data_IF_753214944315
#
_entry.id   IF_753214944315
#
_cell.length_a   1.000
_cell.length_b   1.000
_cell.length_c   1.000
_cell.angle_alpha   90.00
_cell.angle_beta   90.00
_cell.angle_gamma   90.00
#
_symmetry.space_group_name_H-M   'P 1'
#
loop_
_entity.id
_entity.type
_entity.pdbx_description
1 polymer ?
#
# COMPACT_ATOMS: atom_id res chain seq x y z
N UNK A 1 -26.14 0.49 -24.63
CA UNK A 1 -25.98 -0.92 -24.11
C UNK A 1 -24.28 -0.11 -23.04
N UNK A 2 -24.41 -0.07 -22.05
CA UNK A 2 -23.06 -0.17 -21.04
C UNK A 2 -22.55 -1.23 -20.84
N UNK A 3 -21.54 -1.53 -21.13
CA UNK A 3 -21.11 -2.93 -20.72
C UNK A 3 -20.63 -2.33 -19.68
N UNK A 4 -20.46 -3.72 -18.34
CA UNK A 4 -20.17 -3.14 -17.14
C UNK A 4 -18.20 -3.30 -17.06
N UNK A 5 -18.08 -2.29 -16.89
CA UNK A 5 -16.42 -1.98 -17.24
C UNK A 5 -15.90 -3.05 -16.00
N UNK A 6 -14.91 -3.94 -16.22
CA UNK A 6 -14.62 -5.02 -15.05
C UNK A 6 -12.96 -4.26 -14.31
N UNK A 7 -14.13 -3.47 -13.53
CA UNK A 7 -12.93 -2.44 -12.56
C UNK A 7 -12.93 -3.34 -11.39
N UNK A 8 -11.61 -3.18 -10.93
CA UNK A 8 -11.27 -4.07 -9.33
C UNK A 8 -11.11 -2.82 -8.38
N UNK A 9 -10.91 -3.10 -7.02
CA UNK A 9 -9.88 -2.32 -5.92
C UNK A 9 -8.86 -2.93 -6.09
N UNK A 10 -7.84 -2.49 -5.63
CA UNK A 10 -6.14 -3.30 -5.29
C UNK A 10 -6.02 -2.63 -4.04
N UNK A 11 -6.31 -3.06 -2.71
CA UNK A 11 -5.66 -2.87 -1.82
C UNK A 11 -4.02 -3.03 -1.63
N UNK A 12 -3.42 -2.25 -1.71
CA UNK A 12 -1.80 -2.45 -1.91
C UNK A 12 -0.96 -1.65 -0.82
N UNK A 13 -0.84 -2.41 0.93
CA UNK A 13 -0.66 -1.62 2.23
C UNK A 13 0.93 -2.13 2.16
N UNK A 14 1.87 -1.58 1.19
CA UNK A 14 2.98 -1.25 1.18
C UNK A 14 3.61 -0.20 2.29
N UNK A 15 4.88 -0.92 2.92
CA UNK A 15 5.23 0.26 3.77
C UNK A 15 6.61 0.68 3.88
N UNK A 16 7.29 -0.47 3.30
CA UNK A 16 8.92 -0.58 3.34
C UNK A 16 9.67 -0.09 2.10
N UNK A 17 9.29 0.78 1.24
CA UNK A 17 10.44 1.82 0.63
C UNK A 17 10.13 3.62 1.58
N UNK A 18 8.84 3.34 2.00
CA UNK A 18 8.83 4.20 3.26
C UNK A 18 9.77 4.66 4.47
N UNK A 19 10.54 5.86 4.51
CA UNK A 19 11.66 6.23 5.70
C UNK A 19 11.39 8.06 6.10
N UNK A 20 10.16 7.28 6.96
CA UNK A 20 9.37 8.92 7.25
C UNK A 20 9.77 9.14 8.89
N UNK A 21 10.76 8.41 9.92
CA UNK A 21 10.86 8.72 10.94
C UNK A 21 11.37 9.73 11.50
N UNK A 22 12.01 10.45 10.64
CA UNK A 22 12.75 11.93 10.95
C UNK A 22 11.24 13.30 10.56
N UNK A 23 10.51 13.04 10.38
CA UNK A 23 9.16 13.73 10.62
C UNK A 23 7.56 13.31 11.72
N UNK A 24 8.44 11.92 12.47
CA UNK A 24 7.37 11.51 13.21
C UNK A 24 8.14 11.30 14.10
N UNK A 25 9.22 12.39 14.80
CA UNK A 25 10.01 11.93 16.22
C UNK A 25 9.10 11.50 17.55
N UNK A 26 7.74 11.94 17.64
CA UNK A 26 7.00 10.88 18.46
C UNK A 26 6.37 9.58 18.75
N UNK A 27 7.05 9.50 17.27
CA UNK A 27 6.89 8.16 17.17
C UNK A 27 7.57 7.27 16.72
N UNK A 28 7.88 5.36 17.57
CA UNK A 28 8.97 4.76 16.93
C UNK A 28 9.23 4.97 15.69
N UNK A 29 10.35 4.72 15.60
CA UNK A 29 11.11 4.81 14.35
C UNK A 29 10.45 3.21 13.14
N UNK A 30 10.25 2.36 14.08
CA UNK A 30 10.28 1.19 13.80
C UNK A 30 8.28 0.97 13.08
N UNK A 31 7.72 1.88 13.83
CA UNK A 31 6.07 2.31 13.59
C UNK A 31 5.87 2.84 12.44
N UNK A 32 6.49 4.08 12.69
CA UNK A 32 6.60 5.43 12.02
C UNK A 32 6.29 4.91 10.27
N UNK A 33 6.51 3.85 9.45
CA UNK A 33 6.66 3.79 8.29
C UNK A 33 5.68 2.58 7.83
N UNK A 34 5.43 1.36 9.20
CA UNK A 34 3.95 1.00 9.20
C UNK A 34 2.91 1.75 8.99
N UNK A 35 2.61 3.06 9.18
CA UNK A 35 1.05 3.84 9.45
C UNK A 35 0.67 3.69 8.28
N UNK A 36 1.83 3.73 6.61
CA UNK A 36 1.20 3.42 5.34
C UNK A 36 0.44 1.95 5.27
N UNK A 37 1.29 0.85 6.16
CA UNK A 37 0.10 -0.18 5.89
C UNK A 37 -1.24 -0.14 6.41
N UNK A 38 -1.24 0.42 7.68
CA UNK A 38 -2.38 1.01 8.17
C UNK A 38 -3.47 2.07 7.86
N UNK A 39 -2.76 3.11 7.25
CA UNK A 39 -3.64 4.06 6.07
C UNK A 39 -4.17 3.30 5.12
N UNK A 40 -3.74 2.74 4.37
CA UNK A 40 -3.97 2.03 3.24
C UNK A 40 -5.35 1.30 3.59
N UNK A 41 -5.36 0.66 4.72
CA UNK A 41 -6.63 -0.55 5.27
C UNK A 41 -7.83 0.77 6.01
N UNK A 42 -7.14 1.99 6.31
CA UNK A 42 -8.02 2.67 6.85
C UNK A 42 -8.93 3.63 5.29
N UNK A 43 -8.15 3.76 4.64
CA UNK A 43 -8.39 4.27 3.45
C UNK A 43 -9.89 3.15 2.47
N UNK A 44 -9.35 1.92 2.88
CA UNK A 44 -10.82 0.90 2.53
C UNK A 44 -11.76 1.43 3.38
N UNK A 45 -11.28 1.40 4.60
CA UNK A 45 -12.67 1.19 5.22
C UNK A 45 -13.44 2.90 5.37
N UNK A 46 -12.59 3.90 4.50
CA UNK A 46 -13.17 5.00 4.03
C UNK A 46 -13.68 5.07 2.99
N UNK A 47 -13.37 4.15 1.97
CA UNK A 47 -13.65 4.29 0.41
C UNK A 47 -15.28 3.74 0.49
N UNK A 48 -16.15 4.77 -0.54
CA UNK A 48 -17.46 4.33 -0.51
C UNK A 48 -17.53 2.61 -0.80
N UNK A 49 -18.95 2.45 -0.37
CA UNK A 49 -19.25 1.24 -0.82
C UNK A 49 -19.54 1.07 -2.34
N UNK A 50 -18.91 -0.39 -2.79
CA UNK A 50 -18.36 -0.66 -4.38
C UNK A 50 -18.91 -2.24 -4.33
N UNK A 51 -20.00 -2.69 -5.62
CA UNK A 51 -19.84 -3.78 -6.26
C UNK A 51 -18.89 -5.05 -6.93
N UNK A 52 -17.69 -3.70 -7.01
CA UNK A 52 -16.31 -4.07 -7.19
C UNK A 52 -15.73 -4.90 -6.56
N UNK A 53 -15.05 -5.80 -7.48
CA UNK A 53 -13.96 -6.96 -6.41
C UNK A 53 -12.83 -6.20 -5.65
N UNK A 54 -12.86 -6.61 -4.58
CA UNK A 54 -11.43 -6.13 -4.06
C UNK A 54 -10.44 -7.06 -3.75
N UNK A 55 -9.33 -6.94 -3.81
CA UNK A 55 -7.98 -7.49 -3.95
C UNK A 55 -7.06 -7.09 -2.74
N UNK A 56 -6.41 -8.03 -1.67
CA UNK A 56 -5.74 -7.06 -0.82
C UNK A 56 -3.73 -8.01 -1.38
N UNK A 57 -3.18 -7.19 -1.54
CA UNK A 57 -2.01 -7.89 -1.99
C UNK A 57 -1.40 -8.03 -0.29
N UNK A 58 -0.67 -9.03 -0.45
CA UNK A 58 -0.22 -9.56 0.87
C UNK A 58 1.41 -9.04 1.46
N UNK A 59 1.13 -8.26 2.45
CA UNK A 59 2.70 -7.36 3.10
C UNK A 59 2.76 -8.17 4.33
N UNK A 60 3.61 -7.94 4.32
CA UNK A 60 4.20 -8.55 6.37
C UNK A 60 4.32 -7.01 6.77
N UNK A 61 3.77 -7.30 8.15
CA UNK A 61 4.56 -6.04 9.10
C UNK A 61 5.68 -6.67 9.96
N UNK A 62 5.96 -8.11 9.36
CA UNK A 62 7.46 -8.28 10.11
C UNK A 62 8.63 -8.16 9.68
N UNK A 63 9.48 -7.24 9.54
CA UNK A 63 10.13 -7.41 8.22
C UNK A 63 11.58 -6.78 8.92
N UNK A 64 12.52 -6.97 9.35
CA UNK A 64 13.99 -6.75 9.30
C UNK A 64 14.30 -5.41 8.47
N UNK A 65 14.27 -4.03 8.57
CA UNK A 65 14.46 -2.95 8.08
C UNK A 65 15.89 -3.45 7.32
N UNK A 66 16.32 -3.38 6.21
CA UNK A 66 18.01 -3.86 5.21
C UNK A 66 17.84 -2.44 4.28
N UNK A 67 18.61 -2.21 3.86
CA UNK A 67 18.96 -1.31 2.55
C UNK A 67 20.23 -2.18 1.77
N UNK A 68 19.54 -2.21 0.52
CA UNK A 68 20.20 -3.33 -0.61
C UNK A 68 20.20 -2.17 -2.00
N UNK A 69 21.60 -2.25 -1.86
CA UNK A 69 21.19 -1.72 -3.46
C UNK A 69 20.73 -0.49 -3.30
N UNK A 70 20.84 0.80 -2.50
CA UNK A 70 20.34 1.55 -2.31
C UNK A 70 18.67 2.03 -2.23
N UNK A 71 18.09 0.68 -2.04
CA UNK A 71 16.85 0.47 -1.78
C UNK A 71 16.52 -0.29 -0.55
N UNK A 72 15.70 0.93 1.03
CA UNK A 72 14.92 0.26 1.62
C UNK A 72 14.30 -1.17 1.59
N UNK A 73 14.33 -2.01 1.96
CA UNK A 73 13.59 -3.67 1.81
C UNK A 73 13.42 -3.94 0.04
N UNK A 74 14.03 -4.09 -0.36
CA UNK A 74 13.95 -3.87 -1.65
C UNK A 74 13.34 -5.33 -1.95
N UNK A 75 13.96 -6.78 -1.03
CA UNK A 75 13.11 -8.10 -1.56
C UNK A 75 11.89 -8.36 -1.36
N UNK A 76 11.29 -7.26 0.02
CA UNK A 76 9.77 -7.23 0.06
C UNK A 76 8.91 -6.76 -1.00
N UNK A 77 9.78 -4.89 -1.07
CA UNK A 77 9.26 -4.81 -2.08
C UNK A 77 9.28 -5.45 -3.96
N UNK A 78 9.99 -6.06 -3.78
CA UNK A 78 9.93 -7.00 -5.30
C UNK A 78 8.72 -7.76 -5.20
N UNK A 79 8.77 -8.42 -3.86
CA UNK A 79 7.78 -9.36 -3.76
C UNK A 79 6.28 -9.85 -4.08
N UNK A 80 6.28 -8.16 -2.88
CA UNK A 80 4.78 -7.85 -3.00
C UNK A 80 4.18 -7.30 -4.44
N UNK A 81 5.18 -6.56 -5.33
CA UNK A 81 5.39 -6.38 -6.82
C UNK A 81 5.02 -7.24 -7.45
N UNK A 82 5.19 -9.07 -7.18
CA UNK A 82 5.12 -10.13 -7.95
C UNK A 82 3.63 -10.06 -7.74
N UNK A 83 3.27 -10.25 -6.16
CA UNK A 83 2.30 -10.52 -5.64
C UNK A 83 0.81 -9.70 -6.53
N UNK A 84 1.00 -8.28 -6.44
CA UNK A 84 0.14 -7.59 -7.30
C UNK A 84 0.14 -7.87 -8.69
N UNK A 85 1.39 -8.01 -9.49
CA UNK A 85 0.94 -8.85 -10.79
C UNK A 85 0.16 -9.88 -11.09
N UNK A 86 0.66 -10.75 -10.00
CA UNK A 86 -0.42 -12.08 -10.30
C UNK A 86 -1.74 -11.93 -10.05
N UNK A 87 -2.27 -10.94 -9.38
CA UNK A 87 -3.45 -10.43 -8.97
C UNK A 87 -4.07 -10.07 -9.98
N UNK A 88 -3.24 -9.12 -10.35
CA UNK A 88 -4.02 -8.34 -12.15
C UNK A 88 -4.02 -9.19 -13.06
N UNK A 89 -2.92 -10.16 -13.38
CA UNK A 89 -2.97 -11.35 -14.69
C UNK A 89 -4.09 -12.24 -14.53
N UNK A 90 -4.75 -12.47 -12.84
CA UNK A 90 -5.48 -13.28 -13.03
C UNK A 90 -7.20 -12.97 -13.04
N UNK A 91 -6.88 -11.54 -12.59
CA UNK A 91 -8.35 -10.67 -12.50
C UNK A 91 -8.67 -10.08 -13.47
N UNK A 92 -7.29 -9.68 -15.04
CA UNK A 92 -7.56 -9.33 -16.34
C UNK A 92 -8.31 -8.17 -15.97
N UNK A 93 -8.76 -7.15 -15.17
CA UNK A 93 -9.45 -5.83 -14.77
C UNK A 93 -9.33 -4.92 -16.29
N UNK A 94 -10.43 -3.97 -16.65
CA UNK A 94 -10.37 -3.32 -17.51
C UNK A 94 -9.66 -1.97 -16.58
N UNK A 95 -9.99 -1.51 -15.44
CA UNK A 95 -9.68 -0.46 -14.70
C UNK A 95 -9.11 -1.24 -13.30
N UNK A 96 -8.66 -0.25 -13.00
CA UNK A 96 -7.86 -0.68 -11.56
C UNK A 96 -8.30 0.70 -10.83
N UNK A 97 -9.04 0.23 -9.47
CA UNK A 97 -8.87 1.48 -8.04
C UNK A 97 -7.36 1.03 -7.38
N UNK A 98 -6.67 1.64 -7.01
CA UNK A 98 -5.58 1.64 -5.63
C UNK A 98 -5.67 2.22 -4.92
N UNK A 99 -5.69 1.50 -3.70
CA UNK A 99 -5.79 1.94 -2.20
C UNK A 99 -4.61 1.97 -1.68
N UNK A 100 -3.33 2.39 -1.78
CA UNK A 100 -2.12 2.54 -1.80
C UNK A 100 -1.40 2.64 -0.34
N UNK A 101 -0.27 2.63 0.30
CA UNK A 101 0.47 3.03 1.22
C UNK A 101 1.19 3.62 0.72
N UNK A 102 3.05 3.38 1.12
CA UNK A 102 4.14 4.89 0.60
C UNK A 102 4.14 4.51 -1.03
N UNK A 103 4.78 5.66 -1.39
CA UNK A 103 4.96 5.94 -2.74
C UNK A 103 6.58 6.01 -2.90
N UNK A 104 6.96 4.79 -3.42
CA UNK A 104 8.70 4.73 -3.24
C UNK A 104 8.61 5.18 -4.97
N UNK A 105 8.87 6.17 -4.86
CA UNK A 105 8.82 6.76 -6.27
C UNK A 105 9.76 6.57 -7.69
N UNK A 106 11.10 5.54 -7.03
CA UNK A 106 11.85 4.69 -8.02
C UNK A 106 10.81 3.55 -8.54
N UNK A 107 10.24 2.79 -7.21
CA UNK A 107 9.98 1.60 -7.89
C UNK A 107 8.18 2.05 -8.44
N UNK A 108 7.41 2.88 -8.11
CA UNK A 108 6.12 3.75 -8.84
C UNK A 108 6.66 4.08 -9.89
N UNK A 109 7.72 5.06 -10.52
CA UNK A 109 7.53 4.86 -12.06
C UNK A 109 8.00 4.07 -12.56
N UNK A 110 8.72 2.80 -12.63
CA UNK A 110 9.09 1.90 -12.97
C UNK A 110 8.30 0.92 -13.09
N UNK A 111 7.12 0.81 -12.49
CA UNK A 111 5.70 0.41 -12.32
C UNK A 111 4.64 0.86 -13.36
N UNK A 112 4.35 2.03 -13.09
CA UNK A 112 3.88 3.02 -14.01
C UNK A 112 4.41 2.74 -15.32
N UNK A 113 5.35 2.71 -16.11
CA UNK A 113 6.18 2.39 -17.07
C UNK A 113 5.61 0.99 -17.36
N UNK A 114 5.76 -0.15 -17.08
CA UNK A 114 5.47 -1.14 -17.26
C UNK A 114 3.99 -1.81 -17.47
N UNK A 115 3.29 -0.87 -16.81
CA UNK A 115 1.77 -0.87 -16.98
C UNK A 115 1.27 -0.34 -18.02
N UNK A 116 1.79 1.38 -18.13
CA UNK A 116 1.56 2.33 -19.30
C UNK A 116 2.12 1.43 -20.42
N UNK A 117 3.21 0.52 -20.47
CA UNK A 117 3.49 -0.13 -22.32
C UNK A 117 1.81 -0.98 -22.95
N UNK A 118 1.34 -1.38 -21.67
CA UNK A 118 0.57 -2.62 -21.81
C UNK A 118 -1.26 -2.19 -21.53
N UNK A 119 -1.66 -1.33 -21.10
CA UNK A 119 -2.93 -0.29 -20.29
C UNK A 119 -2.76 1.12 -20.51
N UNK A 120 -4.04 1.74 -20.95
CA UNK A 120 -3.93 3.34 -20.76
C UNK A 120 -4.39 3.69 -19.35
N UNK A 121 -3.20 4.75 -19.18
CA UNK A 121 -3.71 5.09 -17.56
C UNK A 121 -4.53 6.26 -17.78
N UNK A 122 -6.08 6.28 -16.83
CA UNK A 122 -6.97 7.29 -16.86
C UNK A 122 -6.67 8.07 -15.84
N UNK A 123 -6.49 7.53 -14.69
CA UNK A 123 -5.40 8.11 -13.33
C UNK A 123 -4.62 8.05 -12.48
N UNK A 124 -3.94 8.82 -11.98
CA UNK A 124 -3.10 8.29 -11.06
C UNK A 124 -3.51 9.23 -9.62
N UNK A 125 -3.24 8.88 -8.69
CA UNK A 125 -3.76 9.56 -7.18
C UNK A 125 -2.16 9.05 -6.36
N UNK A 126 -1.87 10.32 -6.25
CA UNK A 126 -0.49 9.94 -5.03
C UNK A 126 -1.18 11.04 -3.98
N UNK A 127 -1.57 9.79 -2.77
CA UNK A 127 -2.29 10.28 -1.79
C UNK A 127 -1.36 9.29 -0.59
N UNK A 128 -0.86 9.67 -0.07
CA UNK A 128 -0.25 9.34 1.62
C UNK A 128 -0.91 10.00 2.59
N UNK A 129 -2.43 8.67 2.62
CA UNK A 129 -2.70 8.66 4.12
C UNK A 129 -1.74 8.21 5.23
N UNK A 130 -1.35 9.21 5.91
CA UNK A 130 -0.21 9.04 7.48
C UNK A 130 -1.29 8.76 8.48
N UNK A 131 -1.59 7.98 9.00
CA UNK A 131 -3.01 8.01 10.28
C UNK A 131 -1.86 8.40 11.50
N UNK A 132 -1.62 9.22 11.41
CA UNK A 132 -0.72 9.90 13.01
C UNK A 132 -1.56 9.25 14.22
N UNK A 133 -2.59 10.02 14.07
CA UNK A 133 -3.52 9.73 15.38
C UNK A 133 -4.04 8.34 15.85
N UNK A 134 -4.43 6.98 14.43
CA UNK A 134 -4.70 5.79 14.93
C UNK A 134 -3.15 5.43 15.02
N UNK A 135 -2.08 5.71 14.49
CA UNK A 135 -0.84 4.89 15.23
C UNK A 135 -0.50 4.91 16.12
N UNK A 136 -0.41 6.11 17.17
CA UNK A 136 -0.97 6.48 18.15
C UNK A 136 -1.25 5.72 19.35
N UNK A 137 -3.13 5.86 18.59
CA UNK A 137 -4.00 4.71 19.27
C UNK A 137 -3.63 3.70 19.41
N UNK A 138 -3.39 3.11 18.22
CA UNK A 138 -2.99 1.43 18.13
C UNK A 138 -1.71 1.14 19.67
N UNK A 139 -0.66 1.68 19.21
CA UNK A 139 0.49 1.74 20.07
C UNK A 139 0.24 1.89 21.91
N UNK A 140 -1.37 2.70 21.92
CA UNK A 140 -1.42 3.00 23.54
C UNK A 140 -2.35 1.85 23.78
N UNK A 141 -3.51 1.23 22.74
CA UNK A 141 -4.09 0.32 23.12
C UNK A 141 -3.32 -1.05 23.46
N UNK A 142 -2.21 -1.12 22.20
CA UNK A 142 -1.44 -2.22 22.57
C UNK A 142 -0.57 -2.57 24.22
N UNK A 143 -0.42 -1.51 24.65
CA UNK A 143 0.07 -1.93 25.96
C UNK A 143 -0.87 -2.06 27.72
N UNK A 144 -2.12 -1.77 26.95
CA UNK A 144 -3.38 -1.99 27.85
C UNK A 144 -3.36 -3.66 27.84
N UNK A 145 -3.75 -3.94 29.09
CA UNK A 145 -3.57 -5.40 29.37
C UNK A 145 -4.94 -6.03 28.70
N UNK A 146 -5.67 -5.25 28.39
CA UNK A 146 -6.66 -5.59 27.45
C UNK A 146 -6.70 -6.49 26.31
N UNK A 147 -5.41 -6.50 25.68
CA UNK A 147 -5.40 -6.62 24.54
C UNK A 147 -4.09 -7.62 24.21
N UNK A 148 -3.51 -8.18 25.27
CA UNK A 148 -2.74 -8.75 25.40
C UNK A 148 -2.72 -10.67 25.67
#
# INVERSE_FOLDING_TARGET
MNQKSNTIRLIYPQWQGGIVFNWMPDIPAEDSSKGYYLGARILNMLAPESSQKAYEVPVSTDAKRKVEKGIMDREDIIKQTKSALEILEKSNPEKIVTLGGECSVSVVVRLINDIASNYDIIGLTIAEPMPRIAIKLRNMMSKLPLFK
#
